data_IF_142297078803
#
_entry.id   IF_142297078803
#
_cell.length_a   1.000
_cell.length_b   1.000
_cell.length_c   1.000
_cell.angle_alpha   90.00
_cell.angle_beta   90.00
_cell.angle_gamma   90.00
#
_symmetry.space_group_name_H-M   'P 1'
#
loop_
_entity.id
_entity.type
_entity.pdbx_description
1 polymer ?
#
# COMPACT_ATOMS: atom_id res chain seq x y z
N UNK A 1 9.24 -15.77 1.07
CA UNK A 1 8.62 -17.46 0.62
C UNK A 1 7.87 -18.00 1.39
N UNK A 2 8.73 -18.47 2.55
CA UNK A 2 8.56 -19.86 3.40
C UNK A 2 7.02 -19.41 4.44
N UNK A 3 7.42 -18.29 5.03
CA UNK A 3 6.62 -17.57 5.10
C UNK A 3 4.95 -17.58 4.91
N UNK A 4 4.97 -16.86 3.48
CA UNK A 4 3.67 -17.03 2.97
C UNK A 4 3.22 -18.12 2.88
N UNK A 5 3.65 -19.24 2.38
CA UNK A 5 3.75 -20.67 2.38
C UNK A 5 3.24 -21.11 3.93
N UNK A 6 3.30 -20.60 5.02
CA UNK A 6 2.93 -21.12 5.94
C UNK A 6 1.69 -20.26 6.22
N UNK A 7 1.17 -18.93 5.99
CA UNK A 7 -0.25 -18.29 5.89
C UNK A 7 -1.29 -19.06 5.29
N UNK A 8 -0.92 -19.69 3.68
CA UNK A 8 -1.64 -19.96 2.94
C UNK A 8 -1.85 -21.64 2.93
N UNK A 9 -0.88 -22.29 3.92
CA UNK A 9 -1.22 -23.90 4.06
C UNK A 9 -1.71 -23.96 5.84
N UNK A 10 -1.92 -23.06 6.28
CA UNK A 10 -2.29 -23.24 7.78
C UNK A 10 -4.61 -23.06 8.29
N UNK A 11 -4.11 -24.43 8.73
CA UNK A 11 -5.74 -24.82 8.88
C UNK A 11 -6.35 -24.21 10.01
N UNK A 12 -5.52 -23.38 11.14
CA UNK A 12 -6.08 -22.95 12.41
C UNK A 12 -6.52 -21.97 12.33
N UNK A 13 -7.28 -21.31 13.32
CA UNK A 13 -7.91 -20.11 12.98
C UNK A 13 -6.82 -18.83 13.29
N UNK A 14 -6.87 -18.08 12.44
CA UNK A 14 -6.23 -16.83 11.51
C UNK A 14 -6.96 -16.15 12.45
N UNK A 15 -6.42 -14.64 13.47
CA UNK A 15 -7.19 -13.36 13.03
C UNK A 15 -5.64 -12.27 13.00
N UNK A 16 -6.23 -11.22 12.03
CA UNK A 16 -5.30 -10.67 11.79
C UNK A 16 -5.58 -8.75 12.21
N UNK A 17 -4.56 -8.28 13.23
CA UNK A 17 -4.83 -6.94 13.13
C UNK A 17 -4.04 -5.74 12.86
N UNK A 18 -4.35 -4.91 12.14
CA UNK A 18 -3.29 -4.36 11.63
C UNK A 18 -3.25 -2.75 12.29
N UNK A 19 -2.03 -2.98 13.30
CA UNK A 19 -1.81 -1.65 14.30
C UNK A 19 -1.08 -0.58 13.51
N UNK A 20 -0.63 -0.83 12.32
CA UNK A 20 -0.03 0.74 11.79
C UNK A 20 0.14 0.59 10.21
N UNK A 21 1.69 0.43 9.59
CA UNK A 21 1.87 0.09 8.30
C UNK A 21 1.90 -1.53 7.98
N UNK A 22 0.74 -1.44 6.51
CA UNK A 22 0.64 -3.06 5.98
C UNK A 22 0.75 -2.53 4.73
N UNK A 23 2.10 -2.82 4.51
CA UNK A 23 2.50 -2.70 3.25
C UNK A 23 3.27 -3.71 2.29
N UNK A 24 2.66 -3.72 0.70
CA UNK A 24 3.90 -4.76 -0.30
C UNK A 24 3.40 -6.29 0.30
N UNK A 25 5.05 -6.96 0.11
CA UNK A 25 4.97 -8.03 0.41
C UNK A 25 4.99 -8.33 1.99
N UNK A 26 5.18 -7.25 2.92
CA UNK A 26 5.04 -7.97 4.40
C UNK A 26 3.20 -8.36 4.73
N UNK A 27 2.35 -7.19 3.97
CA UNK A 27 1.12 -7.57 4.12
C UNK A 27 1.02 -9.32 4.12
N UNK A 28 1.14 -9.90 2.89
CA UNK A 28 1.51 -11.26 2.56
C UNK A 28 1.40 -11.81 3.51
N UNK A 29 3.42 -11.77 3.91
CA UNK A 29 3.63 -12.60 5.18
C UNK A 29 3.04 -12.33 6.48
N UNK A 30 2.17 -11.59 6.83
CA UNK A 30 1.62 -10.75 7.90
C UNK A 30 -0.20 -11.76 7.83
N UNK A 31 -0.74 -12.23 7.10
CA UNK A 31 -1.97 -13.00 6.60
C UNK A 31 -2.59 -11.41 6.50
N UNK A 32 -2.42 -10.81 5.46
CA UNK A 32 -3.56 -9.64 5.06
C UNK A 32 -4.95 -10.39 4.69
N UNK A 33 -5.63 -9.75 3.91
CA UNK A 33 -7.03 -9.34 3.67
C UNK A 33 -6.75 -11.27 2.83
N UNK A 34 -5.68 -11.22 2.04
CA UNK A 34 -6.00 -12.14 0.79
C UNK A 34 -5.47 -13.98 1.59
N UNK A 35 -5.32 -13.75 2.67
CA UNK A 35 -4.78 -15.36 2.90
C UNK A 35 -5.89 -15.83 4.80
N UNK A 36 -7.35 -15.20 4.32
CA UNK A 36 -8.55 -15.73 4.71
C UNK A 36 -8.14 -15.99 6.49
N UNK A 37 -7.71 -14.95 7.03
CA UNK A 37 -8.19 -14.65 8.70
C UNK A 37 -9.77 -14.83 8.53
N UNK A 38 -9.73 -15.26 9.77
CA UNK A 38 -11.39 -15.75 10.20
C UNK A 38 -12.02 -13.98 10.64
N UNK A 39 -10.98 -13.23 11.13
CA UNK A 39 -11.20 -11.43 11.46
C UNK A 39 -9.78 -10.91 11.17
N UNK A 40 -10.35 -9.87 10.45
CA UNK A 40 -9.07 -8.73 10.25
C UNK A 40 -9.47 -7.86 10.80
N UNK A 41 -8.74 -6.71 11.58
CA UNK A 41 -9.25 -5.55 12.02
C UNK A 41 -7.95 -4.27 12.45
N UNK A 42 -8.44 -3.26 12.10
CA UNK A 42 -7.62 -1.94 11.65
C UNK A 42 -7.79 -1.04 13.00
N UNK A 43 -6.51 -0.45 12.99
CA UNK A 43 -6.46 0.76 14.00
C UNK A 43 -6.51 1.39 13.28
N UNK A 44 -7.36 2.90 13.99
CA UNK A 44 -7.31 4.39 13.37
C UNK A 44 -6.25 4.73 13.06
N UNK A 45 -4.93 4.20 12.99
CA UNK A 45 -3.78 5.22 12.93
C UNK A 45 -2.91 4.09 11.86
N UNK A 46 -3.59 3.05 11.40
CA UNK A 46 -3.42 1.84 10.27
C UNK A 46 -3.45 2.65 8.54
N UNK A 47 -2.24 2.31 7.89
CA UNK A 47 -2.05 2.55 6.39
C UNK A 47 -1.85 1.39 6.05
N UNK A 48 -2.57 1.25 4.75
CA UNK A 48 -2.15 0.32 3.95
C UNK A 48 -2.19 0.51 2.39
N UNK A 49 -1.18 -0.31 1.67
CA UNK A 49 -1.14 -0.20 0.08
C UNK A 49 0.17 -0.63 0.03
N UNK A 50 0.64 -0.57 -1.58
CA UNK A 50 1.63 -1.75 -1.83
C UNK A 50 2.96 -0.93 -1.76
N UNK A 51 2.98 0.02 -1.50
CA UNK A 51 4.47 0.53 -0.63
C UNK A 51 3.56 2.18 -0.36
N UNK A 52 4.95 2.49 0.63
CA UNK A 52 4.45 4.02 1.44
C UNK A 52 4.45 5.48 0.18
N UNK A 53 3.77 6.83 -0.30
CA UNK A 53 3.37 7.21 -0.99
C UNK A 53 4.60 8.33 -0.99
N UNK A 54 5.03 8.39 -0.94
CA UNK A 54 6.81 9.22 -0.83
C UNK A 54 7.22 8.22 -1.29
N UNK A 55 7.33 6.75 -1.28
CA UNK A 55 8.64 5.74 -2.53
C UNK A 55 7.43 5.62 -3.71
N UNK A 56 6.15 5.93 -3.37
CA UNK A 56 5.25 5.61 -5.22
C UNK A 56 5.65 6.61 -5.67
N UNK A 57 5.24 8.30 -5.12
CA UNK A 57 5.62 9.14 -5.79
C UNK A 57 7.38 9.40 -6.51
N UNK A 58 7.95 9.10 -5.48
CA UNK A 58 9.83 9.01 -5.88
C UNK A 58 9.67 8.69 -6.84
N UNK A 59 9.05 7.10 -7.44
CA UNK A 59 9.52 5.81 -8.27
C UNK A 59 8.67 6.52 -9.53
N UNK A 60 7.50 7.04 -9.44
CA UNK A 60 6.79 7.71 -10.55
C UNK A 60 7.33 9.10 -11.33
N UNK A 61 8.10 9.26 -10.68
CA UNK A 61 8.90 10.90 -10.65
C UNK A 61 10.18 10.59 -11.45
N UNK A 62 10.97 8.94 -11.39
CA UNK A 62 12.07 8.66 -11.87
C UNK A 62 11.76 8.09 -13.06
N UNK A 63 10.65 7.10 -13.49
CA UNK A 63 10.17 6.50 -14.24
C UNK A 63 9.53 7.99 -15.41
N UNK A 64 9.09 8.98 -15.19
CA UNK A 64 8.60 10.33 -15.59
C UNK A 64 10.12 10.71 -16.71
N UNK A 65 11.10 11.02 -15.60
CA UNK A 65 12.46 11.23 -15.98
C UNK A 65 12.99 10.79 -17.12
N UNK A 66 12.86 8.86 -17.08
CA UNK A 66 13.83 8.34 -18.04
C UNK A 66 12.98 8.55 -19.07
N UNK A 67 11.45 8.49 -18.95
CA UNK A 67 10.85 8.81 -20.32
C UNK A 67 11.05 9.82 -21.03
N UNK A 68 11.06 11.34 -20.18
CA UNK A 68 11.30 12.50 -21.03
C UNK A 68 12.99 12.33 -21.44
N UNK A 69 13.69 11.98 -20.76
CA UNK A 69 15.68 11.71 -21.70
C UNK A 69 14.88 10.56 -22.91
N UNK A 70 14.58 9.35 -23.08
CA UNK A 70 14.16 9.21 -23.74
C UNK A 70 14.00 8.95 -24.89
N UNK A 71 12.89 10.35 -25.00
CA UNK A 71 12.10 10.87 -26.04
C UNK A 71 12.88 12.50 -26.15
N UNK A 72 14.08 12.47 -25.86
CA UNK A 72 14.68 13.64 -26.08
C UNK A 72 14.06 15.13 -25.61
N UNK A 73 13.48 14.91 -24.81
CA UNK A 73 13.21 16.16 -23.95
C UNK A 73 13.45 17.08 -22.87
N UNK A 74 13.62 17.91 -22.44
CA UNK A 74 14.02 18.40 -21.02
C UNK A 74 13.25 18.13 -20.09
N UNK A 75 13.17 17.83 -18.95
CA UNK A 75 12.68 17.46 -17.53
C UNK A 75 12.43 18.37 -17.03
N UNK A 76 11.07 19.09 -17.36
CA UNK A 76 10.27 20.10 -16.38
C UNK A 76 10.10 19.70 -15.08
N UNK A 77 10.97 20.55 -14.36
CA UNK A 77 10.93 20.36 -12.89
C UNK A 77 9.37 20.39 -12.32
N UNK A 78 8.87 21.54 -12.64
CA UNK A 78 7.36 21.60 -12.20
C UNK A 78 6.58 20.43 -12.66
N UNK A 79 5.85 19.91 -13.81
CA UNK A 79 5.47 18.82 -14.17
C UNK A 79 6.25 17.81 -13.18
N UNK A 80 7.42 17.41 -13.26
CA UNK A 80 7.52 16.14 -11.70
C UNK A 80 7.45 16.63 -10.43
N UNK A 81 7.28 17.85 -9.87
CA UNK A 81 6.35 17.91 -8.87
C UNK A 81 4.92 18.00 -8.77
N UNK A 82 4.23 17.86 -9.54
CA UNK A 82 2.98 18.61 -9.60
C UNK A 82 2.52 16.80 -9.73
N UNK A 83 3.22 15.61 -10.05
CA UNK A 83 3.04 14.23 -10.41
C UNK A 83 3.10 13.76 -9.22
N UNK A 84 4.35 14.49 -8.20
CA UNK A 84 5.01 14.14 -6.86
C UNK A 84 3.46 14.31 -6.09
N UNK A 85 2.96 15.62 -6.35
CA UNK A 85 2.28 16.13 -4.67
C UNK A 85 0.62 15.29 -5.19
N UNK A 86 0.59 15.19 -6.96
CA UNK A 86 -0.78 14.55 -6.95
C UNK A 86 -0.79 13.09 -6.82
N UNK A 87 0.41 12.65 -6.56
CA UNK A 87 0.61 11.14 -6.36
C UNK A 87 0.45 10.99 -4.76
N UNK A 88 1.02 11.92 -3.80
CA UNK A 88 1.17 11.83 -2.22
C UNK A 88 -0.20 11.89 -2.11
N UNK A 89 -1.22 13.02 -2.69
CA UNK A 89 -2.27 13.13 -2.22
C UNK A 89 -3.35 12.02 -2.48
N UNK A 90 -3.23 11.34 -3.74
CA UNK A 90 -4.15 10.06 -3.93
C UNK A 90 -3.79 8.89 -2.39
N UNK A 91 -2.36 8.96 -2.27
CA UNK A 91 -2.00 7.66 -1.58
C UNK A 91 -2.45 8.24 0.08
N UNK A 92 -2.30 9.52 0.24
CA UNK A 92 -2.92 9.75 1.60
C UNK A 92 -4.56 9.80 1.93
N UNK A 93 -5.23 9.89 1.30
CA UNK A 93 -6.50 9.43 0.69
C UNK A 93 -6.96 7.65 0.98
N UNK A 94 -6.10 7.32 0.10
CA UNK A 94 -6.65 5.85 -0.44
C UNK A 94 -5.62 4.80 0.62
N UNK A 95 -4.90 5.21 0.96
CA UNK A 95 -3.81 4.14 2.38
C UNK A 95 -4.57 4.07 3.93
N UNK A 96 -5.74 5.60 3.82
CA UNK A 96 -6.50 5.78 5.48
C UNK A 96 -6.90 4.37 5.62
N UNK A 97 -7.21 3.91 7.31
CA UNK A 97 -7.94 3.26 7.76
C UNK A 97 -9.46 3.31 7.70
N UNK A 98 -10.02 4.58 7.78
CA UNK A 98 -11.17 4.89 6.91
C UNK A 98 -11.97 4.10 6.03
N UNK A 99 -10.18 4.40 4.73
CA UNK A 99 -10.58 3.82 3.08
C UNK A 99 -10.90 2.70 2.77
N UNK A 100 -10.11 1.86 3.79
CA UNK A 100 -9.42 0.20 3.86
C UNK A 100 -11.09 -0.30 4.11
N UNK A 101 -11.41 0.15 5.59
CA UNK A 101 -13.14 -0.09 6.44
C UNK A 101 -14.11 0.17 4.92
N UNK A 102 -13.74 0.94 4.02
CA UNK A 102 -15.16 1.38 3.15
C UNK A 102 -15.13 0.78 2.27
N UNK A 103 -14.01 0.14 2.29
CA UNK A 103 -13.53 -0.77 0.70
C UNK A 103 -14.43 -2.44 0.97
N UNK A 104 -14.10 -2.57 2.52
CA UNK A 104 -14.51 -4.17 3.19
C UNK A 104 -13.18 -5.06 3.47
N UNK A 105 -11.52 -4.08 3.31
CA UNK A 105 -10.51 -4.88 3.02
C UNK A 105 -10.20 -5.39 4.88
N UNK A 106 -10.79 -5.07 5.84
CA UNK A 106 -11.08 -4.89 7.26
C UNK A 106 -12.25 -5.61 7.25
N UNK A 107 -12.84 -6.26 8.60
CA UNK A 107 -14.10 -6.54 9.04
C UNK A 107 -14.19 -5.90 10.05
N UNK A 108 -13.57 -4.40 10.06
CA UNK A 108 -13.73 -3.08 11.19
C UNK A 108 -12.66 -2.45 11.83
N UNK A 109 -12.85 -1.08 12.19
CA UNK A 109 -11.74 -0.29 12.57
C UNK A 109 -12.13 -0.45 14.11
N UNK A 110 -10.90 -0.56 14.76
CA UNK A 110 -11.59 -0.51 16.20
C UNK A 110 -10.86 0.37 17.06
#
# INVERSE_FOLDING_TARGET
>A
AKMIMTQTNSHVPKFTVMCHGSFGAGNYGMCGRAFDARMLFTWPTHQVGLMGGEQAASTLMDVKRAQLKRQGKEVDKQLLEEIRLKTLKAYEEEMSAYYSTSEIWDDGLL
#
